data_IF_114167208705
#
_entry.id   IF_114167208705
#
_cell.length_a   1.000
_cell.length_b   1.000
_cell.length_c   1.000
_cell.angle_alpha   90.00
_cell.angle_beta   90.00
_cell.angle_gamma   90.00
#
_symmetry.space_group_name_H-M   'P 1'
#
loop_
_entity.id
_entity.type
_entity.pdbx_description
1 polymer ?
#
# COMPACT_ATOMS: atom_id res chain seq x y z
N UNK A 1 -25.64 8.92 0.65
CA UNK A 1 -23.93 9.19 0.69
C UNK A 1 -23.64 7.88 -0.55
N UNK A 2 -23.16 8.40 -1.21
CA UNK A 2 -22.22 7.38 -2.01
C UNK A 2 -20.98 7.34 -1.91
N UNK A 3 -20.63 6.02 -1.80
CA UNK A 3 -19.14 5.64 -1.36
C UNK A 3 -18.08 4.79 -2.31
N UNK A 4 -17.20 5.88 -2.97
CA UNK A 4 -16.60 5.23 -4.26
C UNK A 4 -15.10 4.86 -3.28
N UNK A 5 -14.61 3.26 -4.02
CA UNK A 5 -13.51 2.75 -3.40
C UNK A 5 -12.60 2.98 -4.70
N UNK A 6 -11.65 2.79 -4.27
CA UNK A 6 -10.49 2.63 -5.42
C UNK A 6 -8.86 1.57 -4.91
N UNK A 7 -9.22 0.58 -5.76
CA UNK A 7 -7.83 -0.36 -5.61
C UNK A 7 -7.26 0.37 -6.05
N UNK A 8 -5.72 0.22 -5.85
CA UNK A 8 -4.66 1.20 -5.92
C UNK A 8 -3.59 0.25 -7.18
N UNK A 9 -3.09 -0.56 -7.11
CA UNK A 9 -2.12 -1.67 -7.72
C UNK A 9 -2.68 -2.17 -8.86
N UNK A 10 -2.18 -1.86 -10.18
CA UNK A 10 -2.37 -1.74 -11.60
C UNK A 10 -4.44 -1.81 -11.40
N UNK A 11 -4.74 -0.57 -10.79
CA UNK A 11 -6.18 0.04 -10.93
C UNK A 11 -6.01 1.53 -11.37
N UNK A 12 -5.51 2.30 -10.37
CA UNK A 12 -5.24 3.98 -10.03
C UNK A 12 -4.12 4.19 -10.55
N UNK A 13 -2.62 3.02 -10.29
CA UNK A 13 -1.13 3.17 -10.66
C UNK A 13 -1.18 2.21 -11.89
N UNK A 14 -0.48 2.63 -13.11
CA UNK A 14 0.11 1.20 -14.10
C UNK A 14 0.80 0.69 -13.54
N UNK A 15 0.92 -0.07 -12.51
CA UNK A 15 2.21 -0.94 -11.86
C UNK A 15 1.56 -1.48 -10.60
N UNK A 16 2.46 -2.02 -10.03
CA UNK A 16 2.73 -2.57 -8.13
C UNK A 16 3.33 -1.81 -7.60
N UNK A 17 2.85 -0.92 -6.89
CA UNK A 17 3.83 -0.08 -6.31
C UNK A 17 4.68 -0.72 -4.72
N UNK A 18 4.01 -2.15 -4.31
CA UNK A 18 4.41 -3.12 -3.47
C UNK A 18 6.03 -3.16 -4.04
N UNK A 19 5.68 -4.06 -5.10
CA UNK A 19 6.50 -4.56 -5.87
C UNK A 19 7.75 -3.55 -6.28
N UNK A 20 7.34 -2.55 -6.48
CA UNK A 20 8.59 -1.29 -7.11
C UNK A 20 9.65 -0.50 -6.15
N UNK A 21 8.35 -0.94 -4.87
CA UNK A 21 9.05 -0.19 -3.59
C UNK A 21 10.45 -1.38 -3.15
N UNK A 22 9.98 -2.54 -3.41
CA UNK A 22 11.34 -3.27 -3.37
C UNK A 22 12.45 -3.49 -4.15
N UNK A 23 11.87 -3.18 -5.89
CA UNK A 23 12.62 -2.89 -6.54
C UNK A 23 13.81 -1.09 -6.54
N UNK A 24 12.87 -0.66 -5.76
CA UNK A 24 13.40 0.62 -5.71
C UNK A 24 14.80 0.47 -4.40
N UNK A 25 14.45 -0.75 -3.53
CA UNK A 25 15.21 -0.49 -2.30
C UNK A 25 16.92 -1.18 -2.73
N UNK A 26 16.60 -2.59 -3.77
CA UNK A 26 17.24 -2.84 -4.18
C UNK A 26 18.08 -2.21 -5.09
N UNK A 27 17.76 -1.49 -5.98
CA UNK A 27 18.78 -0.28 -6.95
C UNK A 27 19.59 0.51 -5.91
N UNK A 28 18.79 0.77 -4.62
CA UNK A 28 19.70 1.76 -3.95
C UNK A 28 20.85 0.75 -2.94
N UNK A 29 20.98 -0.06 -3.54
CA UNK A 29 21.75 -0.88 -2.68
C UNK A 29 21.19 -1.20 -0.82
N UNK A 30 19.65 -1.09 -0.88
CA UNK A 30 19.06 -1.27 0.58
C UNK A 30 19.32 -2.76 0.80
N UNK A 31 18.44 -3.38 -0.08
CA UNK A 31 18.43 -4.84 0.03
C UNK A 31 19.57 -5.24 -1.31
N UNK A 32 20.08 -6.60 -0.66
CA UNK A 32 20.49 -7.57 -1.80
C UNK A 32 19.47 -8.46 -2.55
N UNK A 33 20.03 -7.65 -4.26
CA UNK A 33 19.13 -8.27 -5.40
C UNK A 33 18.78 -9.56 -5.24
N UNK A 34 19.72 -10.33 -4.93
CA UNK A 34 19.81 -11.95 -5.20
C UNK A 34 18.89 -12.61 -4.57
N UNK A 35 18.91 -12.07 -3.63
CA UNK A 35 18.14 -12.87 -2.55
C UNK A 35 16.74 -12.39 -1.59
N UNK A 36 16.52 -10.93 -2.47
CA UNK A 36 15.50 -10.06 -1.96
C UNK A 36 14.42 -10.99 -3.66
N UNK A 37 14.96 -10.83 -4.47
CA UNK A 37 14.03 -11.55 -6.04
C UNK A 37 13.83 -12.55 -6.05
N UNK A 38 14.66 -13.50 -5.51
CA UNK A 38 14.31 -14.83 -5.29
C UNK A 38 13.24 -15.07 -4.27
N UNK A 39 13.47 -14.46 -3.01
CA UNK A 39 11.67 -14.82 -1.89
C UNK A 39 11.22 -13.87 -2.63
N UNK A 40 11.21 -12.86 -3.22
CA UNK A 40 9.91 -12.26 -3.91
C UNK A 40 9.14 -13.36 -5.06
N UNK A 41 9.84 -13.58 -5.68
CA UNK A 41 9.46 -14.88 -6.38
C UNK A 41 8.87 -16.06 -5.73
N UNK A 42 9.10 -16.59 -4.92
CA UNK A 42 8.96 -17.71 -4.43
C UNK A 42 6.89 -17.18 -3.67
N UNK A 43 7.47 -15.69 -2.87
CA UNK A 43 6.28 -15.53 -2.13
C UNK A 43 5.02 -14.88 -3.65
N UNK A 44 5.03 -14.66 -4.98
CA UNK A 44 4.68 -13.98 -6.26
C UNK A 44 4.26 -15.10 -6.44
N UNK A 45 4.56 -16.40 -6.26
CA UNK A 45 4.65 -18.12 -6.72
C UNK A 45 3.42 -18.30 -6.06
N UNK A 46 3.29 -18.84 -4.29
CA UNK A 46 2.50 -18.87 -3.74
C UNK A 46 0.97 -17.95 -3.95
N UNK A 47 1.33 -16.88 -3.70
CA UNK A 47 0.12 -15.64 -4.21
C UNK A 47 -0.90 -16.31 -5.60
N UNK A 48 -0.13 -16.16 -6.89
CA UNK A 48 -0.68 -17.01 -7.92
C UNK A 48 -1.25 -19.00 -7.78
N UNK A 49 -0.91 -19.38 -6.70
CA UNK A 49 -1.07 -20.75 -6.64
C UNK A 49 -2.03 -20.79 -5.45
N UNK A 50 -2.74 -19.36 -5.23
CA UNK A 50 -3.46 -19.17 -3.65
C UNK A 50 -3.30 -19.75 -2.34
N UNK A 51 -1.97 -20.29 -2.15
CA UNK A 51 -1.37 -21.02 -1.12
C UNK A 51 -0.20 -19.77 0.14
N UNK A 52 0.01 -18.29 -0.78
CA UNK A 52 0.66 -17.62 0.04
C UNK A 52 0.26 -17.48 1.95
N UNK A 53 0.65 -17.13 2.75
CA UNK A 53 0.67 -16.77 3.99
C UNK A 53 0.99 -15.85 4.03
N UNK A 54 -0.14 -14.73 4.02
CA UNK A 54 0.15 -13.23 4.07
C UNK A 54 0.90 -12.54 5.37
N UNK A 55 1.25 -13.41 6.46
CA UNK A 55 1.72 -13.08 7.79
C UNK A 55 3.06 -13.21 7.38
N UNK A 56 3.51 -14.30 6.71
CA UNK A 56 5.02 -14.68 6.12
C UNK A 56 5.59 -13.49 5.23
N UNK A 57 4.15 -13.16 3.78
CA UNK A 57 4.68 -12.42 3.09
C UNK A 57 5.17 -10.83 3.98
N UNK A 58 4.08 -10.42 4.85
CA UNK A 58 4.45 -9.23 5.36
C UNK A 58 5.56 -8.78 5.99
N UNK A 59 5.98 -10.36 6.89
CA UNK A 59 7.20 -10.02 7.66
C UNK A 59 8.26 -9.72 6.87
N UNK A 60 8.43 -10.47 5.42
CA UNK A 60 9.61 -9.87 4.53
C UNK A 60 9.06 -8.70 3.83
N UNK A 61 8.29 -8.36 3.19
CA UNK A 61 7.80 -6.72 2.75
C UNK A 61 7.91 -5.76 4.13
N UNK A 62 7.48 -6.03 4.92
CA UNK A 62 7.86 -5.38 6.25
C UNK A 62 9.21 -5.02 6.69
N UNK A 63 9.83 -5.90 6.31
CA UNK A 63 11.39 -6.38 6.84
C UNK A 63 12.25 -4.57 6.95
N UNK A 64 12.21 -4.20 5.59
CA UNK A 64 13.00 -3.10 5.51
C UNK A 64 12.57 -1.88 6.29
N UNK A 65 11.77 -1.82 6.65
CA UNK A 65 11.16 -0.79 7.44
C UNK A 65 11.36 -0.54 8.66
N UNK A 66 11.71 -1.98 9.78
CA UNK A 66 12.26 -2.32 10.86
C UNK A 66 13.60 -1.76 10.30
N UNK A 67 14.09 -2.36 9.91
CA UNK A 67 16.03 -2.26 9.29
C UNK A 67 16.45 -0.71 9.29
N UNK A 68 15.35 0.29 9.11
CA UNK A 68 15.69 1.47 8.82
C UNK A 68 15.32 2.71 9.50
N UNK A 69 16.22 3.56 9.90
CA UNK A 69 15.36 4.89 10.71
C UNK A 69 14.29 5.54 9.89
N UNK A 70 13.62 5.82 10.78
CA UNK A 70 12.06 7.20 10.09
C UNK A 70 12.67 8.05 8.95
N UNK A 71 14.00 8.52 9.49
CA UNK A 71 14.74 9.69 8.32
C UNK A 71 15.26 9.09 7.15
N UNK A 72 16.05 7.56 7.15
CA UNK A 72 16.36 7.26 5.57
C UNK A 72 15.10 6.92 5.02
N UNK A 73 13.64 6.21 5.62
CA UNK A 73 12.85 5.82 4.89
C UNK A 73 11.98 6.83 4.26
N UNK A 74 11.79 8.06 5.17
CA UNK A 74 11.14 9.35 4.66
C UNK A 74 12.51 9.80 3.19
N UNK A 75 13.21 9.72 3.65
CA UNK A 75 13.98 10.31 2.17
C UNK A 75 13.95 8.90 0.64
N UNK A 76 14.09 7.82 1.44
CA UNK A 76 14.08 7.20 -0.06
C UNK A 76 12.93 6.88 -0.72
N UNK A 77 11.29 7.17 0.40
CA UNK A 77 9.31 7.14 -0.17
C UNK A 77 9.77 8.47 -1.09
N UNK A 78 10.32 9.94 -0.56
CA UNK A 78 10.09 10.43 -1.27
C UNK A 78 10.71 10.91 -2.97
N UNK A 79 12.14 9.74 -2.38
CA UNK A 79 12.53 9.54 -3.87
C UNK A 79 11.83 8.56 -4.98
N UNK A 80 11.55 7.49 -4.11
CA UNK A 80 10.43 6.39 -4.60
C UNK A 80 9.13 7.36 -5.56
N UNK A 81 8.66 8.18 -4.52
CA UNK A 81 7.52 8.57 -5.48
C UNK A 81 7.67 9.45 -6.62
N UNK A 82 8.81 9.91 -6.63
CA UNK A 82 9.14 11.19 -8.34
C UNK A 82 9.80 9.84 -8.79
N UNK A 83 10.79 9.25 -8.59
CA UNK A 83 11.04 8.06 -9.46
C UNK A 83 10.23 7.00 -10.47
N UNK A 84 9.61 6.35 -9.29
CA UNK A 84 8.65 5.22 -9.64
C UNK A 84 6.79 5.70 -9.22
N UNK A 85 6.62 6.34 -8.56
CA UNK A 85 4.99 6.35 -8.34
C UNK A 85 4.13 7.59 -9.57
N UNK A 86 5.07 8.75 -9.55
CA UNK A 86 4.35 9.72 -10.07
C UNK A 86 4.51 9.41 -12.11
N UNK A 87 5.38 9.04 -12.36
CA UNK A 87 5.22 8.43 -13.74
C UNK A 87 4.32 7.22 -13.98
N UNK A 88 3.60 6.32 -12.77
CA UNK A 88 2.77 5.25 -13.02
C UNK A 88 1.31 5.98 -13.12
N UNK A 89 1.08 7.35 -12.11
CA UNK A 89 -0.62 8.06 -12.66
C UNK A 89 -0.43 8.37 -13.79
N UNK A 90 -1.71 7.74 -14.42
CA UNK A 90 -1.83 8.42 -15.56
C UNK A 90 -3.09 9.36 -15.36
N UNK A 91 -3.27 9.95 -16.91
CA UNK A 91 -4.16 11.21 -16.70
C UNK A 91 -5.45 10.90 -16.20
N UNK A 92 -6.15 9.54 -17.05
CA UNK A 92 -6.98 8.98 -16.93
C UNK A 92 -7.60 8.52 -15.43
N UNK A 93 -6.30 7.57 -14.66
CA UNK A 93 -6.65 7.51 -13.13
C UNK A 93 -7.23 8.89 -12.22
N UNK A 94 -6.16 9.96 -12.70
CA UNK A 94 -6.25 11.36 -11.74
C UNK A 94 -7.55 11.87 -12.02
N UNK A 95 -8.44 11.50 -14.00
CA UNK A 95 -9.54 12.48 -14.12
C UNK A 95 -10.57 11.59 -13.11
N UNK A 96 -10.54 10.07 -13.06
CA UNK A 96 -11.87 9.88 -12.54
C UNK A 96 -12.00 9.70 -11.16
N UNK A 97 -10.72 9.99 -10.38
CA UNK A 97 -10.71 10.22 -9.22
C UNK A 97 -11.18 11.40 -8.73
N UNK A 98 -10.58 12.31 -9.27
CA UNK A 98 -11.39 14.04 -9.41
C UNK A 98 -12.85 14.45 -10.03
N UNK A 99 -13.38 13.06 -10.31
CA UNK A 99 -14.71 13.30 -10.82
C UNK A 99 -15.31 12.88 -9.77
N UNK A 100 -15.19 11.68 -8.74
CA UNK A 100 -15.80 11.66 -7.62
C UNK A 100 -16.07 12.65 -6.78
N UNK A 101 -14.21 12.96 -6.28
CA UNK A 101 -14.23 14.42 -5.15
C UNK A 101 -15.13 15.51 -5.85
N UNK A 102 -15.10 15.88 -6.96
CA UNK A 102 -16.18 16.70 -7.41
C UNK A 102 -17.27 16.64 -7.30
N UNK A 103 -18.09 15.34 -7.22
CA UNK A 103 -19.45 14.53 -7.08
C UNK A 103 -19.69 14.39 -5.55
N UNK A 104 -19.23 14.97 -4.43
CA UNK A 104 -19.12 15.21 -2.93
C UNK A 104 -19.49 13.90 -2.46
N UNK A 105 -18.61 12.88 -3.07
CA UNK A 105 -18.53 11.32 -2.86
C UNK A 105 -17.61 11.02 -1.28
N UNK A 106 -17.66 10.02 -0.86
CA UNK A 106 -17.06 9.66 -0.01
C UNK A 106 -16.29 8.75 -0.63
N UNK A 107 -14.69 9.31 -0.69
CA UNK A 107 -13.70 8.74 -1.60
C UNK A 107 -12.66 7.91 -0.46
N UNK A 108 -12.29 7.01 -0.41
CA UNK A 108 -11.43 6.21 0.12
C UNK A 108 -10.71 5.18 -1.21
N UNK A 109 -9.39 5.64 -0.84
CA UNK A 109 -7.88 3.96 -1.69
C UNK A 109 -8.26 3.04 -0.81
N UNK A 110 -8.72 1.50 -0.70
CA UNK A 110 -8.15 0.76 -0.12
C UNK A 110 -7.24 -0.64 -0.69
N UNK A 111 -6.24 -0.88 -0.30
CA UNK A 111 -5.06 -1.51 -1.01
C UNK A 111 -4.15 -2.46 -0.19
N UNK A 112 -3.54 -3.52 -0.67
CA UNK A 112 -3.03 -4.40 0.28
C UNK A 112 -2.15 -3.95 0.25
N UNK A 113 -1.45 -3.42 -0.22
CA UNK A 113 -0.02 -2.63 0.10
C UNK A 113 0.01 -1.53 1.30
N UNK A 114 1.40 -1.54 1.85
CA UNK A 114 1.42 -0.96 3.49
C UNK A 114 0.91 0.69 2.93
N UNK A 115 0.70 1.03 4.60
CA UNK A 115 0.41 2.47 4.55
C UNK A 115 1.48 3.57 4.46
N UNK A 116 2.75 2.93 4.88
CA UNK A 116 3.83 3.58 4.77
C UNK A 116 4.06 4.04 3.28
N UNK A 117 3.90 2.94 2.30
CA UNK A 117 4.30 2.73 0.77
C UNK A 117 3.39 4.23 0.28
N UNK A 118 1.93 3.76 0.97
CA UNK A 118 0.79 4.09 -0.18
C UNK A 118 0.06 5.51 0.21
N UNK A 119 0.21 5.99 1.59
CA UNK A 119 -0.52 7.55 1.89
C UNK A 119 0.11 8.31 1.06
N UNK A 120 1.54 8.55 0.73
CA UNK A 120 1.65 9.74 0.04
C UNK A 120 1.60 9.47 -1.62
N UNK A 121 1.23 8.28 -2.23
CA UNK A 121 0.24 8.17 -2.98
C UNK A 121 -1.63 8.24 -3.14
N UNK A 122 -2.15 7.96 -2.22
CA UNK A 122 -3.24 8.35 -1.59
C UNK A 122 -3.29 10.56 -2.27
N UNK A 123 -1.89 10.74 -1.36
CA UNK A 123 -2.13 12.55 -0.84
C UNK A 123 -2.00 13.14 -2.49
N UNK A 124 -1.08 12.45 -3.33
CA UNK A 124 -0.89 12.99 -4.96
C UNK A 124 -2.64 12.56 -5.72
N UNK A 125 -3.42 11.71 -5.37
CA UNK A 125 -4.82 11.64 -5.96
C UNK A 125 -5.30 12.64 -5.36
N UNK A 126 -5.25 13.40 -4.29
CA UNK A 126 -6.58 14.03 -3.43
C UNK A 126 -7.21 13.36 -2.32
N UNK A 127 -6.86 12.25 -2.44
CA UNK A 127 -8.02 10.92 -1.43
C UNK A 127 -7.59 10.80 0.55
N UNK A 128 -8.40 11.50 0.59
CA UNK A 128 -8.58 11.66 2.35
C UNK A 128 -7.99 10.45 3.04
N UNK A 129 -8.93 9.89 2.55
CA UNK A 129 -9.12 8.42 3.12
C UNK A 129 -8.56 6.84 2.53
N UNK A 130 -7.72 6.33 3.20
CA UNK A 130 -6.75 5.31 2.79
C UNK A 130 -7.09 3.49 3.89
N UNK A 131 -7.59 3.28 3.00
CA UNK A 131 -7.95 1.76 3.84
C UNK A 131 -6.24 0.79 3.35
N UNK A 132 -5.34 0.98 4.21
CA UNK A 132 -4.33 -0.03 3.96
C UNK A 132 -3.94 -0.88 5.01
N UNK A 133 -2.74 -2.01 4.69
CA UNK A 133 -2.14 -2.92 5.66
C UNK A 133 -1.61 -1.76 6.56
N UNK A 134 -1.83 -2.03 7.84
CA UNK A 134 -1.06 -0.96 8.70
C UNK A 134 -0.20 -1.88 9.10
N UNK A 135 1.55 -1.03 9.04
CA UNK A 135 3.15 -1.33 9.47
C UNK A 135 2.81 -1.41 11.30
N UNK A 136 3.58 -2.57 11.97
CA UNK A 136 3.01 -1.75 13.53
C UNK A 136 4.03 -0.89 13.77
N UNK A 137 3.96 0.05 14.71
CA UNK A 137 4.83 0.82 15.05
C UNK A 137 4.74 1.07 16.79
N UNK A 138 6.04 0.57 17.35
CA UNK A 138 6.65 0.79 18.84
C UNK A 138 7.46 1.92 19.19
N UNK A 139 7.06 2.92 19.84
CA UNK A 139 8.12 4.16 19.99
C UNK A 139 8.74 4.61 19.20
N UNK A 140 7.67 4.92 18.12
CA UNK A 140 8.15 5.72 16.94
C UNK A 140 8.93 4.95 15.86
N UNK A 141 8.37 3.64 16.02
CA UNK A 141 9.50 3.00 14.79
C UNK A 141 8.79 1.37 14.39
N UNK A 142 8.88 0.97 13.10
CA UNK A 142 8.31 0.02 12.54
C UNK A 142 8.77 -1.35 13.28
N UNK A 143 8.01 -2.16 13.73
CA UNK A 143 8.07 -3.38 14.24
C UNK A 143 8.36 -4.71 12.92
N UNK A 144 8.52 -4.60 11.75
CA UNK A 144 8.52 -5.58 11.03
C UNK A 144 7.36 -6.74 10.75
N UNK A 145 6.32 -5.79 11.88
CA UNK A 145 5.39 -7.18 11.71
C UNK A 145 3.77 -6.03 11.02
N UNK A 146 3.02 -6.39 10.79
CA UNK A 146 1.33 -5.88 10.68
C UNK A 146 0.65 -5.23 11.90
N UNK A 147 -0.01 -4.63 11.93
CA UNK A 147 -0.71 -4.17 13.06
C UNK A 147 -2.37 -4.41 12.65
N UNK A 148 -3.00 -4.89 13.57
CA UNK A 148 -4.53 -5.80 13.37
C UNK A 148 -4.79 -6.30 11.45
N UNK A 149 -5.61 -6.58 11.63
CA UNK A 149 -6.18 -7.29 10.05
C UNK A 149 -5.24 -6.68 9.26
N UNK A 150 -4.42 -7.49 8.17
CA UNK A 150 -3.74 -7.16 6.92
C UNK A 150 -5.01 -6.89 5.90
N UNK A 151 -4.87 -5.84 4.97
CA UNK A 151 -5.99 -5.26 3.87
C UNK A 151 -6.10 -6.36 2.76
N UNK A 152 -5.87 -8.11 3.12
CA UNK A 152 -5.60 -8.77 2.09
C UNK A 152 -6.95 -9.42 1.98
N UNK A 153 -7.37 -9.71 0.52
CA UNK A 153 -8.53 -10.58 0.70
C UNK A 153 -9.87 -10.39 1.49
N UNK A 154 -10.42 -11.33 2.00
CA UNK A 154 -11.37 -11.26 2.88
C UNK A 154 -11.26 -10.08 4.32
N UNK A 155 -9.51 -9.75 4.37
CA UNK A 155 -9.25 -8.51 5.41
C UNK A 155 -9.57 -7.32 4.64
N UNK A 156 -9.42 -6.98 3.43
CA UNK A 156 -10.52 -5.67 2.70
C UNK A 156 -11.82 -5.22 3.22
N UNK A 157 -12.67 -6.42 3.30
CA UNK A 157 -13.95 -6.32 3.45
C UNK A 157 -13.97 -5.86 5.34
N UNK A 158 -13.02 -6.58 5.98
CA UNK A 158 -13.64 -6.46 7.15
C UNK A 158 -13.05 -5.14 7.47
N UNK A 159 -11.76 -4.61 6.72
CA UNK A 159 -11.24 -3.56 7.18
C UNK A 159 -12.20 -1.81 6.68
N UNK A 160 -13.13 -2.63 5.33
CA UNK A 160 -13.70 -1.52 4.99
C UNK A 160 -14.82 -1.21 5.69
N UNK A 161 -15.21 -2.28 6.44
CA UNK A 161 -16.54 -2.36 7.82
C UNK A 161 -16.10 -1.22 8.67
N UNK A 162 -14.74 -2.29 9.45
CA UNK A 162 -14.21 -1.22 10.50
C UNK A 162 -14.05 0.58 10.24
N UNK A 163 -13.50 0.61 9.35
CA UNK A 163 -13.38 1.72 8.39
C UNK A 163 -14.47 2.69 8.77
N UNK A 164 -15.74 1.94 7.79
CA UNK A 164 -17.17 2.80 8.04
C UNK A 164 -18.02 2.85 9.26
N UNK A 165 -17.34 1.97 10.38
CA UNK A 165 -17.98 2.03 11.15
C UNK A 165 -17.51 3.31 12.33
N UNK A 166 -16.30 3.32 11.85
CA UNK A 166 -15.34 4.95 12.60
C UNK A 166 -16.18 5.71 12.53
N UNK A 167 -16.47 6.28 10.75
CA UNK A 167 -17.46 7.17 11.13
C UNK A 167 -18.74 7.40 10.91
N UNK A 168 -19.04 6.19 11.93
CA UNK A 168 -20.61 5.92 12.19
C UNK A 168 -21.47 5.69 10.89
N UNK A 169 -20.74 4.82 9.80
CA UNK A 169 -21.89 4.48 8.77
C UNK A 169 -21.42 2.63 8.96
N UNK A 170 -22.35 2.24 7.94
CA UNK A 170 -22.48 0.51 7.91
C UNK A 170 -22.40 -0.12 6.20
N UNK A 171 -21.93 -0.81 5.74
CA UNK A 171 -22.46 -1.50 4.62
C UNK A 171 -23.99 -1.67 4.59
N UNK A 172 -25.23 -1.44 3.90
CA UNK A 172 -26.14 -2.27 3.59
C UNK A 172 -26.58 -2.72 2.43
#
# INVERSE_FOLDING_TARGET
MRLALFDLDNTLLSGDSDYEWGQFLVDHGVLDRESYEAQNRTYYGQYVAGTLDIHEYLRFALGPLAAHTPRELERWHAEFMRLRILPMITPAARALVQRHLAADELCAIITATNSFVTAPIARAFGVKHLIATEPEVREGRFTGRVAGTPCFREGKLERLEQWLAGLGHRLR
#
